data_IF_665142933443
#
_entry.id   IF_665142933443
#
_cell.length_a   1.000
_cell.length_b   1.000
_cell.length_c   1.000
_cell.angle_alpha   90.00
_cell.angle_beta   90.00
_cell.angle_gamma   90.00
#
_symmetry.space_group_name_H-M   'P 1'
#
loop_
_entity.id
_entity.type
_entity.pdbx_description
1 polymer ?
#
# COMPACT_ATOMS: atom_id res chain seq x y z
N UNK A 1 -8.84 -5.66 -5.37
CA UNK A 1 -8.23 -6.00 -4.43
C UNK A 1 -8.53 -5.28 -3.03
N UNK A 2 -8.15 -5.53 -2.00
CA UNK A 2 -7.81 -4.68 -1.08
C UNK A 2 -7.85 -4.14 -0.65
N UNK A 3 -7.47 -2.77 -0.53
CA UNK A 3 -6.23 -1.45 -0.37
C UNK A 3 -6.12 -1.75 1.20
N UNK A 4 -6.85 -1.89 1.74
CA UNK A 4 -6.86 -1.81 3.06
C UNK A 4 -6.41 -2.69 3.97
N UNK A 5 -6.65 -4.00 3.27
CA UNK A 5 -5.62 -5.20 3.86
C UNK A 5 -4.07 -5.25 3.49
N UNK A 6 -4.09 -4.69 2.08
CA UNK A 6 -2.60 -4.62 1.96
C UNK A 6 -1.47 -3.55 2.88
N UNK A 7 -2.12 -2.33 2.76
CA UNK A 7 -1.94 -1.32 3.73
C UNK A 7 -2.19 -1.51 5.21
N UNK A 8 -2.73 -2.40 5.43
CA UNK A 8 -2.42 -3.15 6.87
C UNK A 8 -1.42 -4.45 7.31
N UNK A 9 -1.40 -5.07 5.84
CA UNK A 9 0.28 -5.85 6.06
C UNK A 9 0.86 -5.14 5.57
N UNK A 10 1.61 -4.43 5.01
CA UNK A 10 2.88 -3.77 5.04
C UNK A 10 2.71 -2.86 6.60
N UNK A 11 2.15 -2.29 7.09
CA UNK A 11 2.08 -1.78 8.26
C UNK A 11 2.76 -2.90 9.76
N UNK A 12 1.80 -4.34 9.31
CA UNK A 12 2.10 -5.64 10.26
C UNK A 12 3.38 -5.86 10.08
N UNK A 13 4.38 -5.58 8.20
CA UNK A 13 5.63 -5.52 8.64
C UNK A 13 6.18 -4.95 9.14
N UNK A 14 6.44 -3.26 9.68
CA UNK A 14 6.70 -2.80 10.34
C UNK A 14 7.09 -1.26 9.74
N UNK A 15 6.32 -1.25 7.83
CA UNK A 15 6.13 -0.35 7.17
C UNK A 15 5.25 1.29 7.68
N UNK A 16 6.00 2.48 8.09
CA UNK A 16 5.22 3.56 8.11
C UNK A 16 4.34 3.51 6.81
N UNK A 17 2.92 4.69 7.26
CA UNK A 17 1.98 4.93 5.89
C UNK A 17 3.48 5.95 4.92
N UNK A 18 4.00 6.62 5.80
CA UNK A 18 5.25 7.59 5.17
C UNK A 18 6.15 6.81 3.89
N UNK A 19 7.02 5.93 4.87
CA UNK A 19 7.51 4.74 3.80
C UNK A 19 6.72 4.34 2.83
N UNK A 20 5.56 3.94 2.78
CA UNK A 20 4.78 3.11 1.52
C UNK A 20 4.91 3.97 0.77
N UNK A 21 4.23 5.17 1.35
CA UNK A 21 3.87 6.61 0.22
C UNK A 21 4.98 7.03 -0.97
N UNK A 22 6.52 7.01 0.20
CA UNK A 22 7.51 7.15 -0.69
C UNK A 22 7.99 5.96 -1.52
N UNK A 23 7.99 4.51 -1.16
CA UNK A 23 8.26 3.81 -2.37
C UNK A 23 7.21 3.77 -3.05
N UNK A 24 5.98 3.69 -3.26
CA UNK A 24 4.78 4.06 -4.26
C UNK A 24 4.52 5.42 -4.95
N UNK A 25 5.54 6.26 -4.31
CA UNK A 25 5.62 7.61 -5.10
C UNK A 25 3.97 8.31 -5.02
N UNK A 26 3.53 8.58 -3.94
CA UNK A 26 2.41 9.11 -3.84
C UNK A 26 1.97 9.88 -2.29
N UNK A 27 1.28 10.27 -1.98
CA UNK A 27 0.81 11.12 -1.10
C UNK A 27 0.68 10.75 0.05
N UNK A 28 0.61 10.76 1.16
CA UNK A 28 0.32 9.99 2.10
C UNK A 28 -1.41 9.81 2.81
N UNK A 29 -1.69 11.34 2.73
CA UNK A 29 -2.92 11.57 2.09
C UNK A 29 -4.16 10.53 1.63
N UNK A 30 -3.29 9.79 0.25
CA UNK A 30 -4.15 9.14 -0.32
C UNK A 30 -4.10 7.87 -0.05
N UNK A 31 -3.16 7.39 0.87
CA UNK A 31 -2.95 6.19 1.59
C UNK A 31 -4.00 6.13 2.97
N UNK A 32 -3.61 7.05 3.40
CA UNK A 32 -4.75 7.16 4.62
C UNK A 32 -6.56 7.40 4.20
N UNK A 33 -6.66 7.81 2.77
CA UNK A 33 -7.89 7.88 1.95
C UNK A 33 -8.57 6.11 2.29
N UNK A 34 -7.03 5.73 1.77
CA UNK A 34 -7.95 4.49 1.05
C UNK A 34 -7.86 3.45 2.00
N UNK A 35 -6.75 3.67 3.17
CA UNK A 35 -7.17 2.78 4.31
C UNK A 35 -8.29 2.89 5.07
N UNK A 36 -9.05 3.87 4.87
CA UNK A 36 -10.76 4.60 5.46
C UNK A 36 -11.52 4.43 4.62
N UNK A 37 -11.67 3.40 3.40
CA UNK A 37 -12.20 3.12 2.74
C UNK A 37 -13.38 4.18 1.87
N UNK A 38 -12.57 5.40 2.05
CA UNK A 38 -12.75 6.94 2.07
C UNK A 38 -13.14 7.25 0.36
N UNK A 39 -12.76 5.86 -0.39
CA UNK A 39 -12.75 6.41 -2.01
C UNK A 39 -13.08 5.64 -3.09
N UNK A 40 -14.38 6.13 -3.49
CA UNK A 40 -14.67 5.25 -4.68
C UNK A 40 -13.59 6.30 -5.82
N UNK A 41 -12.95 6.89 -5.56
CA UNK A 41 -12.10 7.96 -6.32
C UNK A 41 -10.95 6.59 -6.80
N UNK A 42 -11.23 6.77 -8.05
CA UNK A 42 -10.19 5.79 -9.03
C UNK A 42 -8.47 6.21 -8.62
N UNK A 43 -7.96 5.35 -7.90
CA UNK A 43 -6.83 4.97 -7.79
C UNK A 43 -5.64 4.76 -9.50
N UNK A 44 -4.59 5.84 -9.74
CA UNK A 44 -3.92 5.79 -10.51
C UNK A 44 -3.54 4.27 -10.65
N UNK A 45 -3.75 3.60 -11.98
CA UNK A 45 -3.13 2.16 -12.27
C UNK A 45 -1.59 2.05 -11.99
N UNK A 46 -0.73 3.73 -11.98
CA UNK A 46 0.96 3.33 -11.31
C UNK A 46 0.78 2.77 -9.88
N UNK A 47 -0.02 3.88 -9.17
CA UNK A 47 0.02 3.84 -7.96
C UNK A 47 -0.35 2.00 -7.10
N UNK A 48 -1.44 1.69 -8.10
CA UNK A 48 -1.85 0.56 -8.19
C UNK A 48 -0.74 -0.77 -7.83
N UNK A 49 -0.41 -0.74 -8.98
CA UNK A 49 1.06 -1.30 -9.31
C UNK A 49 1.96 -1.41 -8.86
N UNK A 50 2.80 0.14 -8.44
CA UNK A 50 3.73 -0.01 -7.04
C UNK A 50 3.35 -0.36 -5.72
N UNK A 51 1.75 -0.61 -5.14
CA UNK A 51 1.29 -0.85 -4.31
C UNK A 51 1.46 -2.53 -4.37
N UNK A 52 1.03 -3.12 -5.23
CA UNK A 52 0.85 -4.57 -5.63
C UNK A 52 2.43 -4.83 -5.47
N UNK A 53 3.18 -4.30 -5.88
CA UNK A 53 4.88 -4.91 -6.10
C UNK A 53 5.40 -5.13 -5.19
N UNK A 54 4.84 -3.98 -3.63
CA UNK A 54 5.59 -3.73 -2.51
C UNK A 54 4.55 -4.52 -1.66
N UNK A 55 3.41 -4.57 -1.59
CA UNK A 55 2.70 -5.57 -1.30
C UNK A 55 3.62 -7.42 -1.24
N UNK A 56 3.58 -7.57 -2.66
CA UNK A 56 4.37 -8.79 -3.09
C UNK A 56 5.17 -8.86 -2.30
N UNK A 57 6.31 -8.24 -2.20
CA UNK A 57 7.51 -8.11 -1.72
C UNK A 57 7.62 -8.45 -0.24
N UNK A 58 7.02 -7.86 0.57
CA UNK A 58 6.87 -8.08 1.97
C UNK A 58 5.70 -9.09 2.23
N UNK A 59 5.15 -9.75 1.88
CA UNK A 59 4.17 -10.42 1.94
C UNK A 59 4.98 -12.00 1.50
N UNK A 60 5.86 -12.17 0.75
CA UNK A 60 6.84 -12.99 0.74
C UNK A 60 7.83 -13.07 1.75
N UNK A 61 7.36 -13.80 3.04
CA UNK A 61 8.70 -14.09 3.77
C UNK A 61 9.72 -14.49 2.99
N UNK A 62 10.83 -14.41 3.06
CA UNK A 62 12.23 -15.20 2.67
C UNK A 62 11.64 -16.74 2.19
N UNK A 63 11.44 -17.55 1.50
CA UNK A 63 11.76 -18.93 1.77
C UNK A 63 12.71 -19.72 1.96
N UNK A 64 13.14 -19.04 3.23
CA UNK A 64 14.69 -19.93 3.54
C UNK A 64 14.05 -20.96 4.39
#
# INVERSE_FOLDING_TARGET
MDWINVISSLKAAGLSLEEIAKEVDCSVSLLRALSRKARGKRLSYDVGRKLEYLYEKYRQPDAA
#
